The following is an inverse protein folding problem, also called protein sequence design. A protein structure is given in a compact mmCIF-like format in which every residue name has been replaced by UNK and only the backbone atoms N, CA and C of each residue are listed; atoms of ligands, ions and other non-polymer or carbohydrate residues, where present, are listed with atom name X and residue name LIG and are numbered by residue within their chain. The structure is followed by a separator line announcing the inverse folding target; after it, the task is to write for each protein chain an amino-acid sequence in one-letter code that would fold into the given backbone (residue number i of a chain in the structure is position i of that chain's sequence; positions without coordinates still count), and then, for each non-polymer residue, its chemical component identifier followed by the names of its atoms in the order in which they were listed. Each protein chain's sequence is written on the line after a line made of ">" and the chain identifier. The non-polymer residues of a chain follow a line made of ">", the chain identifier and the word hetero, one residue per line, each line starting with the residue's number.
data_IF_112932003109
#
_entry.id   IF_112932003109
#
_cell.length_a   1.000
_cell.length_b   1.000
_cell.length_c   1.000
_cell.angle_alpha   90.00
_cell.angle_beta   90.00
_cell.angle_gamma   90.00
#
_symmetry.space_group_name_H-M   'P 1'
#
loop_
_entity.id
_entity.type
_entity.pdbx_description
1 polymer ?
#
# COMPACT_ATOMS: atom_id res chain seq x y z
N UNK A 1 3.98 7.51 -18.97
CA UNK A 1 4.12 6.18 -18.83
C UNK A 1 3.46 5.55 -17.96
N UNK A 2 2.95 6.03 -16.51
CA UNK A 2 2.52 5.52 -15.32
C UNK A 2 1.41 4.96 -16.16
N UNK A 3 0.30 6.31 -16.57
CA UNK A 3 -1.13 5.85 -16.81
C UNK A 3 -1.23 4.74 -17.48
N UNK A 4 -0.01 4.40 -18.78
CA UNK A 4 -0.01 3.10 -19.69
C UNK A 4 0.74 2.10 -19.04
N UNK A 5 1.26 2.19 -18.14
CA UNK A 5 1.39 0.77 -16.86
C UNK A 5 0.76 0.01 -16.20
N UNK A 6 -0.18 1.23 -15.63
CA UNK A 6 -1.82 0.73 -15.04
C UNK A 6 -2.48 0.43 -16.07
N UNK A 7 -2.87 1.03 -17.37
CA UNK A 7 -3.55 0.72 -18.28
C UNK A 7 -3.64 -0.70 -18.85
N UNK A 8 -2.22 -0.83 -19.13
CA UNK A 8 -1.72 -2.12 -19.63
C UNK A 8 -1.96 -3.61 -18.35
N UNK A 9 -1.56 -2.97 -16.98
CA UNK A 9 -1.98 -3.74 -15.95
C UNK A 9 -3.56 -4.57 -15.96
N UNK A 10 -4.29 -3.07 -15.91
CA UNK A 10 -5.77 -3.85 -15.38
C UNK A 10 -6.38 -4.32 -16.94
N UNK A 11 -6.19 -4.23 -18.26
CA UNK A 11 -6.17 -4.59 -19.35
C UNK A 11 -5.51 -6.37 -19.15
N UNK A 12 -4.39 -6.59 -18.59
CA UNK A 12 -3.90 -8.18 -19.04
C UNK A 12 -4.78 -8.68 -19.57
N UNK A 13 -5.90 -9.11 -18.94
CA UNK A 13 -6.87 -10.24 -19.58
C UNK A 13 -7.09 -10.21 -21.00
N UNK A 14 -6.90 -9.08 -21.52
CA UNK A 14 -7.52 -8.78 -22.98
C UNK A 14 -6.31 -8.27 -23.91
N UNK A 15 -4.89 -8.09 -23.19
CA UNK A 15 -3.87 -7.78 -24.01
C UNK A 15 -3.08 -8.83 -24.07
N UNK A 16 -3.13 -9.54 -23.30
CA UNK A 16 -1.90 -10.45 -22.79
C UNK A 16 -2.03 -11.19 -24.22
N UNK A 17 -1.23 -12.19 -24.91
CA UNK A 17 -1.30 -12.82 -26.30
C UNK A 17 -1.61 -14.22 -25.95
N UNK A 18 -1.24 -14.70 -24.70
CA UNK A 18 -1.03 -16.46 -24.11
C UNK A 18 -1.77 -15.92 -22.92
N UNK A 19 -2.08 -17.12 -22.41
CA UNK A 19 -2.18 -17.15 -20.73
C UNK A 19 -0.89 -17.60 -20.29
N UNK A 20 -0.72 -16.82 -18.92
CA UNK A 20 0.44 -16.71 -18.46
C UNK A 20 1.12 -18.06 -17.81
N UNK A 21 0.15 -18.93 -17.88
CA UNK A 21 0.75 -20.41 -17.37
C UNK A 21 0.95 -21.61 -18.47
N UNK A 22 0.61 -21.06 -19.67
CA UNK A 22 0.42 -22.00 -20.38
C UNK A 22 2.01 -21.99 -21.09
N UNK A 23 2.68 -23.40 -21.49
CA UNK A 23 4.00 -23.54 -22.32
C UNK A 23 3.48 -23.37 -23.78
N UNK A 24 3.55 -22.40 -24.40
CA UNK A 24 3.22 -22.03 -25.43
C UNK A 24 4.72 -21.89 -26.68
N UNK A 25 6.09 -22.10 -26.24
CA UNK A 25 6.94 -21.64 -26.96
C UNK A 25 7.88 -22.80 -26.52
N UNK A 26 9.21 -22.63 -26.93
CA UNK A 26 10.69 -23.51 -26.97
C UNK A 26 11.07 -22.84 -25.54
N UNK A 27 12.16 -23.98 -24.57
CA UNK A 27 12.30 -23.42 -23.46
C UNK A 27 13.30 -22.40 -23.69
N UNK A 28 13.62 -21.25 -22.77
CA UNK A 28 14.31 -20.23 -23.18
C UNK A 28 14.21 -19.39 -24.02
N UNK A 29 13.41 -19.43 -25.22
CA UNK A 29 13.59 -18.64 -26.72
C UNK A 29 13.82 -17.45 -26.79
N UNK A 30 14.29 -16.91 -27.53
CA UNK A 30 14.52 -15.70 -27.91
C UNK A 30 13.69 -14.61 -28.38
N UNK A 31 14.08 -13.32 -28.03
CA UNK A 31 12.45 -12.63 -28.58
C UNK A 31 12.07 -13.12 -30.11
N UNK A 32 10.66 -12.82 -30.61
CA UNK A 32 10.54 -13.28 -31.79
C UNK A 32 9.18 -12.58 -32.14
N UNK A 33 8.69 -12.87 -33.53
CA UNK A 33 7.24 -12.04 -33.67
C UNK A 33 6.08 -12.83 -32.76
N UNK A 34 6.04 -13.88 -32.41
CA UNK A 34 4.93 -14.39 -31.89
C UNK A 34 5.15 -14.33 -30.12
N UNK A 35 6.42 -14.03 -29.84
CA UNK A 35 6.39 -14.09 -28.59
C UNK A 35 7.74 -13.44 -28.49
N UNK A 36 7.18 -11.44 -28.30
CA UNK A 36 8.04 -10.25 -28.01
C UNK A 36 8.99 -10.02 -27.43
N UNK A 37 8.93 -10.83 -26.01
CA UNK A 37 10.03 -10.69 -25.10
C UNK A 37 10.48 -12.33 -24.84
N UNK A 38 10.39 -13.28 -26.25
CA UNK A 38 10.56 -14.75 -25.45
C UNK A 38 9.82 -15.20 -24.44
N UNK A 39 10.27 -16.29 -24.27
CA UNK A 39 9.90 -17.29 -23.62
C UNK A 39 10.33 -17.87 -22.34
N UNK A 40 9.98 -17.67 -20.72
CA UNK A 40 10.64 -18.73 -20.14
C UNK A 40 11.67 -19.69 -19.89
N UNK A 41 12.00 -20.08 -18.80
CA UNK A 41 12.68 -21.92 -18.47
C UNK A 41 12.13 -22.89 -19.06
N UNK A 42 10.63 -22.88 -18.92
CA UNK A 42 9.75 -23.17 -19.22
C UNK A 42 8.89 -23.78 -20.17
N UNK A 43 9.24 -22.30 -21.34
CA UNK A 43 8.45 -21.90 -22.53
C UNK A 43 7.14 -21.39 -22.37
N UNK A 44 7.13 -20.39 -21.18
CA UNK A 44 5.86 -19.69 -20.91
C UNK A 44 6.68 -18.56 -21.69
N UNK A 45 5.26 -17.42 -21.83
CA UNK A 45 5.64 -16.09 -22.66
C UNK A 45 6.09 -15.13 -21.54
N UNK A 46 7.08 -14.52 -21.79
CA UNK A 46 7.42 -13.72 -20.69
C UNK A 46 6.53 -12.29 -20.97
N UNK A 47 5.96 -11.95 -21.56
CA UNK A 47 4.98 -10.83 -21.89
C UNK A 47 3.55 -10.75 -21.27
N UNK A 48 3.22 -12.27 -21.22
CA UNK A 48 1.51 -12.22 -20.74
C UNK A 48 1.74 -12.30 -19.34
N UNK A 49 3.06 -13.07 -18.95
CA UNK A 49 3.73 -13.39 -17.64
C UNK A 49 3.35 -11.94 -16.82
N UNK A 50 4.67 -10.94 -17.12
CA UNK A 50 4.69 -9.50 -16.97
C UNK A 50 3.47 -8.80 -16.93
N UNK A 51 2.80 -8.75 -17.67
CA UNK A 51 1.35 -7.99 -18.12
C UNK A 51 0.18 -8.78 -16.34
N UNK A 52 0.51 -9.77 -16.21
CA UNK A 52 -0.28 -10.27 -15.03
C UNK A 52 0.29 -9.91 -14.01
N UNK A 53 1.57 -10.14 -13.46
CA UNK A 53 2.44 -9.98 -12.51
C UNK A 53 1.91 -8.36 -12.16
N UNK A 54 2.39 -7.40 -13.75
CA UNK A 54 2.24 -5.94 -12.74
C UNK A 54 0.67 -5.63 -12.12
N UNK A 55 -0.30 -6.91 -12.50
CA UNK A 55 -1.39 -6.73 -12.39
C UNK A 55 -1.63 -6.91 -10.81
N UNK A 56 -1.14 -7.94 -10.66
CA UNK A 56 -0.92 -8.56 -9.20
C UNK A 56 -0.09 -7.39 -8.17
N UNK A 57 0.85 -7.31 -8.43
CA UNK A 57 1.66 -6.05 -7.55
C UNK A 57 1.20 -4.95 -7.81
N UNK A 58 0.05 -4.38 -8.23
CA UNK A 58 -0.95 -3.40 -8.49
C UNK A 58 -2.00 -3.22 -7.59
N UNK A 59 -2.50 -4.40 -7.65
CA UNK A 59 -3.56 -4.70 -6.71
C UNK A 59 -3.00 -4.87 -5.25
N UNK A 60 -2.03 -5.27 -5.21
CA UNK A 60 -1.21 -5.80 -3.31
C UNK A 60 -0.60 -3.88 -2.90
N UNK A 61 0.28 -3.58 -3.99
CA UNK A 61 0.13 -1.67 -3.43
C UNK A 61 -1.05 -1.16 -3.26
N UNK A 62 -1.94 -0.88 -4.10
CA UNK A 62 -3.16 -0.47 -4.11
C UNK A 62 -4.30 -0.59 -2.39
N UNK A 63 -4.42 -2.22 -2.35
CA UNK A 63 -5.02 -2.51 -1.13
C UNK A 63 -4.07 -2.66 0.43
N UNK A 64 -3.06 -2.78 0.22
CA UNK A 64 -2.35 -2.68 1.28
C UNK A 64 -2.26 -1.29 1.54
N UNK A 65 -1.98 0.05 0.50
CA UNK A 65 -1.84 0.98 0.82
C UNK A 65 -3.53 2.06 1.15
N UNK A 66 -4.65 1.38 0.96
CA UNK A 66 -5.41 1.90 1.40
C UNK A 66 -6.06 0.96 2.86
N UNK A 67 -5.99 0.07 3.06
CA UNK A 67 -6.02 -0.52 4.69
C UNK A 67 -4.92 0.23 5.75
N UNK A 68 -3.41 0.46 5.12
CA UNK A 68 -2.62 1.74 6.08
C UNK A 68 -2.77 2.98 6.09
N UNK A 69 -3.12 3.71 5.02
CA UNK A 69 -4.35 4.67 5.09
C UNK A 69 -5.34 4.89 6.20
N UNK A 70 -5.97 4.49 6.16
CA UNK A 70 -7.66 4.31 6.94
C UNK A 70 -7.07 3.91 8.33
N UNK A 71 -6.32 2.94 8.49
CA UNK A 71 -5.89 2.91 9.70
C UNK A 71 -4.69 4.32 10.53
N UNK A 72 -4.09 4.70 9.81
CA UNK A 72 -2.99 5.69 9.46
C UNK A 72 -3.80 7.33 9.77
N UNK A 73 -4.92 6.98 9.08
CA UNK A 73 -5.57 8.52 9.23
C UNK A 73 -6.50 9.11 10.47
N UNK A 74 -7.27 7.12 10.64
CA UNK A 74 -7.92 6.90 12.04
C UNK A 74 -7.13 7.36 13.07
N UNK A 75 -5.76 7.19 13.40
CA UNK A 75 -5.44 6.91 14.51
C UNK A 75 -4.61 8.40 14.79
N UNK A 76 -4.04 8.98 13.59
CA UNK A 76 -3.28 9.87 13.54
C UNK A 76 -4.21 11.25 13.87
N UNK A 77 -5.54 11.05 13.15
CA UNK A 77 -6.64 12.18 13.76
C UNK A 77 -7.08 12.18 15.15
N UNK A 78 -7.23 10.72 15.89
CA UNK A 78 -7.78 10.81 17.01
C UNK A 78 -6.56 11.05 18.15
N UNK A 79 -5.41 10.89 17.91
CA UNK A 79 -4.15 11.34 18.72
C UNK A 79 -3.94 13.10 18.24
N UNK A 80 -3.77 13.80 17.39
CA UNK A 80 -3.65 14.97 16.88
C UNK A 80 -4.76 15.74 17.39
N UNK A 81 -6.33 14.79 16.96
CA UNK A 81 -7.14 15.92 18.21
C UNK A 81 -7.38 15.81 19.46
N UNK A 82 -7.53 14.74 19.80
CA UNK A 82 -7.96 14.57 21.42
C UNK A 82 -6.69 14.80 22.62
N UNK A 83 -5.35 14.34 21.71
CA UNK A 83 -3.77 15.11 22.73
C UNK A 83 -4.02 13.92 23.63
N UNK A 84 -3.15 14.90 24.87
CA UNK A 84 -3.08 13.72 26.29
C UNK A 84 -2.86 12.39 26.65
N UNK A 85 -3.52 11.85 27.24
CA UNK A 85 -3.48 10.50 27.09
C UNK A 85 -3.40 9.51 25.52
N UNK A 86 -4.55 9.58 24.93
CA UNK A 86 -4.98 8.89 23.30
C UNK A 86 -3.69 9.30 22.77
N UNK A 87 -3.04 10.45 22.56
CA UNK A 87 -1.70 10.97 21.86
C UNK A 87 -0.42 9.84 22.34
N UNK A 88 -0.90 9.99 23.99
CA UNK A 88 0.96 9.43 24.45
C UNK A 88 0.77 7.65 23.78
N UNK A 89 -0.63 7.06 24.41
CA UNK A 89 -0.68 5.85 23.90
C UNK A 89 -0.43 5.29 22.73
N UNK A 90 -1.43 5.87 21.44
CA UNK A 90 -1.30 5.52 20.18
C UNK A 90 -0.08 6.08 19.83
N UNK A 91 0.94 7.03 20.44
CA UNK A 91 2.54 7.24 19.36
C UNK A 91 3.78 6.49 20.41
N UNK A 92 3.01 5.86 21.41
CA UNK A 92 3.73 4.75 21.39
C UNK A 92 3.86 3.60 21.56
N UNK A 93 2.42 3.22 20.75
CA UNK A 93 2.66 2.01 19.98
C UNK A 93 3.03 2.04 18.85
N UNK A 94 2.80 3.48 17.84
CA UNK A 94 3.54 3.65 16.70
C UNK A 94 5.12 3.35 16.90
N UNK A 95 5.76 4.20 18.04
CA UNK A 95 7.11 3.90 18.39
C UNK A 95 8.03 2.79 18.60
N UNK A 96 6.45 1.63 18.91
CA UNK A 96 7.09 0.61 19.54
C UNK A 96 6.99 -0.07 18.03
N UNK A 97 5.84 -0.09 17.31
CA UNK A 97 6.17 -1.06 15.61
C UNK A 97 7.35 -0.37 14.64
N UNK A 98 7.64 0.78 14.79
CA UNK A 98 8.68 1.37 14.62
C UNK A 98 10.19 1.43 14.85
N UNK A 99 10.26 0.74 15.89
CA UNK A 99 11.67 0.55 16.65
C UNK A 99 12.11 -0.97 16.20
N UNK A 100 11.17 -1.91 15.09
CA UNK A 100 11.88 -2.64 14.47
C UNK A 100 11.87 -2.55 13.39
N UNK A 101 12.89 -3.42 12.96
CA UNK A 101 13.74 -3.44 11.58
C UNK A 101 12.40 -3.35 10.49
N UNK A 102 12.10 -3.00 9.78
CA UNK A 102 10.96 -2.96 8.75
C UNK A 102 10.84 -4.44 8.08
N UNK A 103 11.74 -4.53 7.16
CA UNK A 103 11.89 -6.32 6.53
C UNK A 103 11.66 -7.39 7.38
N UNK A 104 12.08 -7.44 8.65
CA UNK A 104 12.30 -7.95 9.69
C UNK A 104 10.55 -8.38 10.48
N UNK A 105 10.06 -7.39 10.41
CA UNK A 105 8.32 -7.14 10.92
C UNK A 105 8.11 -7.95 10.09
N UNK A 106 8.00 -7.15 8.95
CA UNK A 106 7.07 -8.10 7.61
C UNK A 106 7.54 -9.54 7.45
N UNK A 107 8.59 -9.96 7.38
CA UNK A 107 8.89 -11.58 7.35
C UNK A 107 8.77 -12.24 8.48
N UNK A 108 8.37 -11.74 9.50
CA UNK A 108 8.25 -12.43 10.57
C UNK A 108 6.55 -12.38 10.33
N UNK A 109 5.86 -12.02 10.31
CA UNK A 109 4.19 -11.79 10.25
C UNK A 109 4.23 -12.99 8.81
N UNK A 110 4.64 -12.55 8.05
CA UNK A 110 4.53 -13.69 6.80
C UNK A 110 4.64 -15.07 6.98
N UNK A 111 6.02 -15.42 7.98
CA UNK A 111 6.00 -16.53 8.61
C UNK A 111 5.27 -17.54 9.33
N UNK A 112 4.37 -16.30 9.74
CA UNK A 112 3.15 -16.93 10.54
C UNK A 112 2.41 -17.32 10.03
N UNK A 113 2.11 -16.62 8.75
CA UNK A 113 0.56 -17.14 7.62
C UNK A 113 1.10 -17.78 6.98
N UNK A 114 0.32 -18.90 5.93
CA UNK A 114 0.48 -19.14 5.34
C UNK A 114 0.63 -17.61 3.66
N UNK A 115 1.78 -18.66 2.71
CA UNK A 115 1.61 -17.68 1.36
C UNK A 115 0.38 -17.40 0.68
N UNK A 116 0.52 -16.22 0.53
CA UNK A 116 -1.00 -15.64 -0.39
C UNK A 116 -0.91 -14.71 -0.57
N UNK A 117 -1.95 -14.34 -1.46
CA UNK A 117 -2.31 -12.53 -2.08
C UNK A 117 -2.54 -11.74 -1.05
N UNK A 118 -4.30 -12.24 0.00
CA UNK A 118 -4.72 -11.92 1.26
C UNK A 118 -3.50 -11.45 1.79
N UNK A 119 -2.89 -12.59 2.67
CA UNK A 119 -2.04 -12.60 3.69
C UNK A 119 -0.88 -11.35 3.50
N UNK A 120 -0.36 -11.36 2.26
CA UNK A 120 0.27 -10.03 2.03
C UNK A 120 -0.23 -8.89 1.94
N UNK A 121 -0.74 -9.01 1.76
CA UNK A 121 -2.27 -7.42 1.49
C UNK A 121 -1.80 -7.05 2.68
N UNK A 122 -3.05 -7.92 3.50
CA UNK A 122 -2.76 -8.01 5.42
C UNK A 122 -1.57 -7.68 5.93
N UNK A 123 -0.80 -8.50 5.84
CA UNK A 123 0.58 -7.64 6.18
C UNK A 123 1.17 -6.47 5.91
N UNK A 124 1.45 -5.98 4.67
CA UNK A 124 1.95 -4.97 4.63
C UNK A 124 0.91 -4.05 4.88
N UNK A 125 -0.49 -4.03 4.83
CA UNK A 125 -1.59 -2.96 5.26
C UNK A 125 -1.49 -2.45 6.83
N UNK A 126 -1.26 -3.56 7.30
CA UNK A 126 -1.29 -3.87 9.16
C UNK A 126 0.35 -3.10 9.51
N UNK A 127 1.15 -2.93 9.03
CA UNK A 127 2.50 -2.79 8.78
C UNK A 127 2.93 -1.51 8.41
N UNK A 128 2.30 -0.60 7.13
CA UNK A 128 2.88 0.45 6.58
C UNK A 128 2.14 1.79 7.67
N UNK A 129 1.20 1.37 8.42
CA UNK A 129 0.17 2.82 8.95
C UNK A 129 0.71 3.59 10.05
N UNK A 130 2.01 3.37 10.66
CA UNK A 130 2.57 4.04 11.44
C UNK A 130 3.10 5.58 11.12
N UNK A 131 3.58 5.58 9.80
CA UNK A 131 3.81 6.99 9.09
C UNK A 131 2.95 7.48 8.70
N UNK A 132 1.59 6.95 8.51
CA UNK A 132 0.61 8.06 8.22
C UNK A 132 0.09 8.23 9.47
N UNK A 133 -0.08 7.64 10.41
CA UNK A 133 -0.57 8.26 11.58
C UNK A 133 0.62 9.46 11.90
N UNK A 134 1.80 9.03 12.24
CA UNK A 134 2.58 10.56 12.59
C UNK A 134 2.35 11.72 11.89
N UNK A 135 2.40 11.50 10.51
CA UNK A 135 1.94 12.32 9.14
C UNK A 135 0.64 13.51 9.74
N UNK A 136 -0.63 12.24 10.05
CA UNK A 136 -2.08 13.33 10.14
C UNK A 136 -1.75 13.26 11.49
N UNK A 137 -1.55 12.87 12.24
CA UNK A 137 -1.09 13.81 13.69
C UNK A 137 -0.69 14.85 13.74
N UNK A 138 0.79 14.92 13.12
CA UNK A 138 1.42 16.48 12.79
C UNK A 138 0.58 17.35 12.12
N UNK A 139 -0.44 16.94 11.12
CA UNK A 139 -1.29 18.10 10.35
C UNK A 139 -2.00 18.31 11.17
N UNK A 140 -2.97 17.27 11.94
CA UNK A 140 -3.98 17.61 13.10
C UNK A 140 -3.41 18.58 14.37
N UNK A 141 -2.18 18.48 14.89
CA UNK A 141 -1.94 19.24 15.92
C UNK A 141 -1.74 20.62 15.03
N UNK A 142 -1.28 21.32 13.56
CA UNK A 142 -1.05 22.57 13.31
C UNK A 142 -2.49 22.96 13.30
N UNK A 143 -3.27 21.94 12.21
CA UNK A 143 -4.61 22.78 12.34
C UNK A 143 -5.52 23.46 13.26
N UNK A 144 -5.39 22.46 14.41
CA UNK A 144 -6.09 22.56 15.63
C UNK A 144 -5.80 24.32 16.21
N UNK A 145 -4.23 24.55 15.76
CA UNK A 145 -4.15 26.14 16.37
C UNK A 145 -4.75 27.15 15.38
N UNK A 146 -5.21 26.68 14.18
CA UNK A 146 -6.15 27.69 13.56
C UNK A 146 -7.21 28.33 14.03
N UNK A 147 -7.25 29.66 13.62
CA UNK A 147 -8.94 30.64 13.94
C UNK A 147 -10.33 29.91 13.63
N UNK A 148 -10.08 29.27 12.45
CA UNK A 148 -11.26 28.20 11.78
C UNK A 148 -11.51 27.14 12.40
N UNK A 149 -10.66 26.77 12.81
CA UNK A 149 -10.75 25.21 14.14
C UNK A 149 -11.34 25.88 15.20
N UNK A 150 -10.32 26.78 15.97
CA UNK A 150 -10.89 27.36 17.08
C UNK A 150 -12.14 28.17 16.81
N UNK A 151 -12.52 28.77 16.13
CA UNK A 151 -13.96 29.71 16.34
C UNK A 151 -14.96 28.32 16.06
N UNK A 152 -15.08 27.10 15.27
CA UNK A 152 -15.94 26.15 15.40
C UNK A 152 -15.81 25.18 17.08
N UNK A 153 -14.58 25.81 17.39
CA UNK A 153 -15.03 24.67 19.21
C UNK A 153 -15.20 25.57 19.51
N UNK A 154 -15.08 27.03 19.48
CA UNK A 154 -15.82 28.41 20.60
C UNK A 154 -17.56 28.00 20.20
N UNK A 155 -17.87 27.84 18.47
CA UNK A 155 -19.29 27.73 18.38
C UNK A 155 -20.00 26.55 18.91
N UNK A 156 -19.40 25.55 19.61
CA UNK A 156 -19.81 24.24 20.03
C UNK A 156 -20.31 23.34 19.04
N UNK A 157 -19.67 23.02 18.11
CA UNK A 157 -20.33 22.03 16.30
C UNK A 157 -19.29 20.87 17.00
N UNK A 158 -19.94 19.82 16.69
CA UNK A 158 -19.82 18.57 17.26
C UNK A 158 -18.15 17.90 17.05
N UNK A 159 -17.52 17.38 17.77
CA UNK A 159 -15.88 17.14 17.13
C UNK A 159 -16.10 16.07 16.12
N UNK A 160 -17.45 15.48 15.40
CA UNK A 160 -17.07 15.17 14.11
C UNK A 160 -17.31 15.57 12.87
N UNK A 161 -18.18 16.68 13.18
CA UNK A 161 -17.97 18.35 12.38
C UNK A 161 -16.63 18.25 12.05
N UNK A 162 -15.80 19.31 13.11
CA UNK A 162 -14.49 19.22 13.09
C UNK A 162 -13.76 18.53 12.44
N UNK A 163 -13.36 17.33 12.89
CA UNK A 163 -12.53 16.61 12.25
C UNK A 163 -12.56 15.66 10.73
N UNK A 164 -14.32 15.34 10.70
CA UNK A 164 -14.37 15.20 9.12
C UNK A 164 -14.92 16.60 8.34
N UNK A 165 -15.15 17.66 8.90
CA UNK A 165 -15.44 19.00 7.83
C UNK A 165 -14.61 19.47 7.86
N UNK A 166 -13.87 19.83 8.51
CA UNK A 166 -12.55 20.73 8.63
C UNK A 166 -11.43 20.32 8.54
N UNK A 167 -10.89 19.60 9.34
CA UNK A 167 -9.47 18.59 9.63
C UNK A 167 -8.87 17.93 8.25
N UNK A 168 -9.73 17.26 8.53
CA UNK A 168 -9.96 16.02 7.50
C UNK A 168 -9.62 16.25 6.25
N UNK A 169 -10.32 17.43 5.21
CA UNK A 169 -9.96 17.76 3.86
C UNK A 169 -9.35 18.26 3.74
N UNK A 170 -8.78 19.50 4.89
CA UNK A 170 -6.99 20.20 4.73
C UNK A 170 -5.98 19.21 4.77
N UNK A 171 -6.22 18.19 5.47
CA UNK A 171 -5.22 17.12 5.89
C UNK A 171 -5.03 16.25 4.32
N UNK A 172 -6.01 16.04 3.53
CA UNK A 172 -6.18 14.94 2.15
C UNK A 172 -4.56 15.29 1.45
N UNK A 173 -4.67 16.31 0.77
CA UNK A 173 -3.27 15.94 -0.07
C UNK A 173 -2.22 15.79 0.65
N UNK A 174 -1.28 16.31 1.80
CA UNK A 174 -0.18 15.58 2.50
C UNK A 174 -0.57 14.37 2.76
N UNK A 175 -1.79 13.59 3.28
CA UNK A 175 -2.06 12.12 2.72
C UNK A 175 -1.84 11.10 2.02
N UNK A 176 -2.57 11.94 0.14
CA UNK A 176 -2.18 11.67 -0.96
C UNK A 176 -0.89 11.34 -0.98
N UNK A 177 0.22 12.46 -0.78
CA UNK A 177 1.15 12.45 -1.17
C UNK A 177 2.12 11.27 -0.71
N UNK A 178 1.61 11.44 0.57
CA UNK A 178 2.48 9.83 1.23
C UNK A 178 2.17 8.83 0.86
N UNK A 179 0.76 8.26 0.64
CA UNK A 179 0.17 7.50 0.38
C UNK A 179 0.62 6.77 -1.32
N UNK A 180 0.91 7.30 -2.13
CA UNK A 180 1.71 7.07 -3.32
C UNK A 180 2.88 6.57 -3.17
N UNK A 181 3.17 7.08 -1.83
CA UNK A 181 4.78 7.07 -1.42
C UNK A 181 4.72 5.58 -0.92
N UNK A 182 4.04 5.20 0.30
CA UNK A 182 3.98 4.04 0.60
C UNK A 182 2.84 2.87 -0.57
N UNK A 183 2.35 3.00 -1.69
CA UNK A 183 1.84 2.28 -2.67
C UNK A 183 3.19 1.79 -3.38
N UNK A 184 4.11 2.57 -3.86
CA UNK A 184 5.49 2.46 -4.43
C UNK A 184 6.37 1.44 -3.57
N UNK A 185 6.86 1.53 -2.22
CA UNK A 185 7.33 0.54 -1.36
C UNK A 185 6.65 -0.58 -1.46
N UNK A 186 5.05 -0.55 -1.27
CA UNK A 186 4.38 -2.09 -1.10
C UNK A 186 4.61 -2.79 -1.99
N UNK A 187 4.59 -2.00 -3.36
CA UNK A 187 4.52 -3.16 -4.18
C UNK A 187 6.65 -3.15 -4.75
N UNK A 188 7.37 -2.60 -4.43
CA UNK A 188 8.57 -3.27 -3.99
C UNK A 188 8.44 -4.36 -2.45
N UNK A 189 8.16 -4.11 -1.77
CA UNK A 189 8.14 -5.06 -0.61
C UNK A 189 7.32 -6.33 -1.03
N UNK A 190 6.60 -6.55 -1.89
CA UNK A 190 5.57 -7.37 -2.58
C UNK A 190 6.43 -8.54 -3.69
N UNK A 191 7.18 -7.78 -4.16
CA UNK A 191 7.82 -8.10 -4.91
C UNK A 191 9.38 -8.80 -4.17
N UNK A 192 9.60 -8.19 -3.12
CA UNK A 192 10.91 -9.08 -2.42
C UNK A 192 10.48 -9.84 -1.80
N UNK A 193 9.05 -10.40 -0.92
CA UNK A 193 8.28 -11.09 -0.20
C UNK A 193 8.20 -12.56 -1.39
N UNK A 194 8.05 -12.22 -2.87
CA UNK A 194 7.42 -12.83 -3.42
C UNK A 194 8.86 -13.66 -3.71
N UNK A 195 9.99 -13.41 -3.95
CA UNK A 195 11.48 -13.33 -4.44
C UNK A 195 11.85 -14.56 -3.08
N UNK A 196 11.65 -13.89 -1.69
CA UNK A 196 11.82 -15.12 -0.62
C UNK A 196 11.38 -15.87 -0.57
N UNK A 197 9.87 -16.02 -1.46
CA UNK A 197 9.18 -17.49 -1.27
C UNK A 197 8.25 -17.85 -0.11
N UNK A 198 7.96 -16.24 0.23
CA UNK A 198 6.80 -15.92 1.12
C UNK A 198 5.44 -15.21 0.04
N UNK A 199 6.01 -15.13 -1.36
CA UNK A 199 4.75 -14.03 -1.74
C UNK A 199 4.13 -14.70 -2.46
N UNK A 200 2.87 -14.29 -3.46
CA UNK A 200 1.75 -14.72 -4.44
C UNK A 200 2.27 -16.29 -4.97
N UNK A 201 2.10 -17.21 -4.59
CA UNK A 201 2.99 -18.44 -5.23
C UNK A 201 2.52 -18.71 -6.66
N UNK A 202 2.60 -18.65 -7.80
CA UNK A 202 2.40 -18.89 -9.23
C UNK A 202 1.29 -20.16 -9.01
N UNK A 203 0.19 -20.37 -9.51
CA UNK A 203 -0.61 -21.67 -9.39
C UNK A 203 0.36 -22.75 -10.22
#
# INVERSE_FOLDING_TARGET
>A
VLIILVGAALLAPWIAPYDPDAIVGTFSGAPCLEHWLGTDQIGRDVLSRLLYAMRISLLVGVLATLISTVIGVVLGLIAGYFGGIADMVIMRFTDMVMSFPYILLVLVAAAIFRPGLWNIILILGFVDWPGIARLVRGNVLNLRETNFVKGSIVSGMPVRHILFSEILPNTVAPILVYATSVLALSMLDEAALSFLGQGVQPP
#
